data_IF_911563885575
#
_entry.id   IF_911563885575
#
_cell.length_a   1.000
_cell.length_b   1.000
_cell.length_c   1.000
_cell.angle_alpha   90.00
_cell.angle_beta   90.00
_cell.angle_gamma   90.00
#
_symmetry.space_group_name_H-M   'P 1'
#
loop_
_entity.id
_entity.type
_entity.pdbx_description
1 polymer ?
#
# COMPACT_ATOMS: atom_id res chain seq x y z
N UNK A 1 8.65 -5.38 -6.55
CA UNK A 1 8.39 -4.32 -5.24
C UNK A 1 8.41 -2.91 -5.47
N UNK A 2 7.82 -1.42 -5.41
CA UNK A 2 8.12 -0.65 -6.07
C UNK A 2 8.77 0.66 -4.82
N UNK A 3 9.57 0.91 -4.38
CA UNK A 3 9.64 2.01 -3.36
C UNK A 3 10.19 3.15 -2.93
N UNK A 4 9.72 4.10 -2.32
CA UNK A 4 10.69 5.06 -2.26
C UNK A 4 11.88 5.28 -1.27
N UNK A 5 13.27 5.55 -2.08
CA UNK A 5 14.49 5.55 -1.09
C UNK A 5 14.57 5.20 0.06
N UNK A 6 14.23 5.88 0.49
CA UNK A 6 14.29 5.23 2.43
C UNK A 6 13.72 4.08 2.89
N UNK A 7 12.41 4.12 1.72
CA UNK A 7 11.70 2.34 2.18
C UNK A 7 12.57 1.37 1.32
N UNK A 8 13.18 1.81 0.08
CA UNK A 8 13.97 0.91 -0.49
C UNK A 8 14.84 -0.25 0.32
N UNK A 9 15.40 1.37 1.05
CA UNK A 9 17.18 1.20 1.40
C UNK A 9 16.52 0.23 2.78
N UNK A 10 15.69 0.21 3.50
CA UNK A 10 15.33 -0.09 4.64
C UNK A 10 14.96 -2.33 4.23
N UNK A 11 14.32 -1.83 3.10
CA UNK A 11 13.83 -3.63 2.61
C UNK A 11 14.62 -4.00 2.12
N UNK A 12 15.96 -3.65 0.99
CA UNK A 12 17.47 -4.02 1.03
C UNK A 12 17.77 -4.61 2.13
N UNK A 13 17.96 -3.73 3.30
CA UNK A 13 18.92 -3.92 4.11
C UNK A 13 18.04 -5.17 4.83
N UNK A 14 17.02 -5.26 4.74
CA UNK A 14 16.14 -5.97 5.68
C UNK A 14 16.08 -7.79 4.38
N UNK A 15 16.72 -7.80 3.20
CA UNK A 15 16.92 -9.03 2.34
C UNK A 15 15.12 -8.97 1.12
N UNK A 16 14.80 -8.11 1.12
CA UNK A 16 13.67 -7.96 0.55
C UNK A 16 14.22 -7.05 -1.10
N UNK A 17 13.95 -7.71 -2.01
CA UNK A 17 14.54 -7.22 -3.18
C UNK A 17 13.20 -6.04 -3.80
N UNK A 18 14.16 -4.92 -3.95
CA UNK A 18 13.56 -3.88 -4.87
C UNK A 18 13.34 -3.62 -6.29
N UNK A 19 12.67 -3.41 -7.15
CA UNK A 19 12.72 -3.78 -7.91
C UNK A 19 12.49 -2.24 -8.95
N UNK A 20 11.88 -1.34 -8.37
CA UNK A 20 12.27 0.32 -8.83
C UNK A 20 12.50 0.94 -7.55
N UNK A 21 12.95 2.00 -7.60
CA UNK A 21 13.23 3.15 -6.57
C UNK A 21 12.40 4.36 -7.11
N UNK A 22 11.21 4.84 -6.83
CA UNK A 22 10.38 5.98 -7.24
C UNK A 22 10.43 7.43 -6.46
N UNK A 23 10.65 8.23 -7.18
CA UNK A 23 11.19 10.07 -6.76
C UNK A 23 9.59 10.27 -6.07
N UNK A 24 10.47 11.14 -5.30
CA UNK A 24 9.66 11.74 -3.98
C UNK A 24 8.52 12.88 -5.21
N UNK A 25 7.30 12.63 -4.79
CA UNK A 25 6.62 14.00 -5.93
C UNK A 25 6.79 15.29 -5.56
N UNK A 26 7.62 15.79 -4.01
CA UNK A 26 8.15 16.91 -3.89
C UNK A 26 9.92 17.27 -4.79
N UNK A 27 9.90 16.29 -5.29
CA UNK A 27 11.15 16.64 -6.26
C UNK A 27 10.91 16.29 -7.57
N UNK A 28 9.54 15.81 -8.14
CA UNK A 28 8.95 15.49 -9.47
C UNK A 28 7.99 16.50 -10.26
N UNK A 29 7.83 17.53 -9.61
CA UNK A 29 6.49 18.84 -10.20
C UNK A 29 6.97 19.33 -11.32
N UNK A 30 7.87 19.18 -12.06
CA UNK A 30 8.86 19.67 -13.05
C UNK A 30 8.91 19.06 -14.55
N UNK A 31 7.98 18.08 -14.42
CA UNK A 31 7.95 17.17 -15.75
C UNK A 31 6.29 16.36 -16.28
N UNK A 32 5.33 17.23 -15.57
CA UNK A 32 4.19 16.71 -16.82
C UNK A 32 3.43 18.09 -17.45
N UNK A 33 3.77 18.48 -18.15
CA UNK A 33 3.31 19.98 -18.86
C UNK A 33 3.53 19.51 -20.77
N UNK A 34 3.14 19.50 -21.14
CA UNK A 34 2.87 19.38 -22.71
C UNK A 34 3.72 20.54 -23.40
N UNK A 35 3.91 20.37 -24.53
CA UNK A 35 5.13 20.94 -25.55
C UNK A 35 4.87 22.41 -24.88
N UNK A 36 5.59 23.29 -25.12
CA UNK A 36 6.36 24.91 -25.62
C UNK A 36 7.97 24.81 -26.21
N UNK A 37 8.40 25.10 -27.04
CA UNK A 37 9.26 25.72 -27.79
C UNK A 37 9.62 26.90 -26.76
N UNK A 38 11.12 26.93 -26.80
CA UNK A 38 12.41 28.09 -27.29
C UNK A 38 12.67 28.56 -25.34
N UNK A 39 13.88 28.60 -25.22
CA UNK A 39 14.44 29.48 -24.30
C UNK A 39 15.55 28.79 -23.58
N UNK A 40 16.93 29.55 -23.87
CA UNK A 40 18.14 29.28 -23.42
C UNK A 40 18.45 29.47 -22.04
N UNK A 41 19.27 28.49 -21.36
CA UNK A 41 19.46 29.03 -19.90
C UNK A 41 20.91 28.10 -19.11
N UNK A 42 21.73 28.36 -19.13
CA UNK A 42 23.12 28.55 -18.58
C UNK A 42 23.06 27.28 -17.32
N UNK A 43 23.94 26.26 -17.52
CA UNK A 43 24.30 25.05 -17.13
C UNK A 43 25.23 25.82 -15.91
N UNK A 44 24.61 24.82 -14.24
CA UNK A 44 25.58 24.89 -13.23
C UNK A 44 25.58 23.20 -13.07
N UNK A 45 26.81 23.03 -12.67
CA UNK A 45 27.25 21.75 -12.52
C UNK A 45 27.53 21.52 -10.71
N UNK A 46 26.30 20.52 -10.56
CA UNK A 46 26.44 19.65 -9.59
C UNK A 46 25.78 18.60 -9.24
N UNK A 47 26.28 17.25 -9.29
CA UNK A 47 25.40 15.94 -9.48
C UNK A 47 24.27 15.91 -10.14
N UNK A 48 24.71 15.78 -11.17
CA UNK A 48 23.43 15.25 -12.20
C UNK A 48 23.20 13.89 -12.09
N UNK A 49 22.23 13.37 -11.21
CA UNK A 49 21.60 12.54 -11.33
C UNK A 49 20.03 12.88 -12.16
N UNK A 50 20.04 13.54 -13.42
CA UNK A 50 19.37 13.75 -14.33
C UNK A 50 18.29 12.82 -14.62
N UNK A 51 17.53 11.93 -13.74
CA UNK A 51 16.48 11.00 -14.40
C UNK A 51 15.27 11.92 -13.75
N UNK A 52 14.44 12.44 -13.82
CA UNK A 52 13.34 12.24 -13.54
C UNK A 52 12.48 11.15 -13.14
N UNK A 53 12.39 10.53 -12.51
CA UNK A 53 12.32 9.05 -11.51
C UNK A 53 10.99 9.36 -11.86
N UNK A 54 10.03 7.89 -12.29
CA UNK A 54 9.09 8.38 -11.97
C UNK A 54 8.61 7.95 -10.58
N UNK A 55 7.06 8.91 -10.07
CA UNK A 55 6.63 8.67 -9.16
C UNK A 55 5.78 7.76 -8.50
N UNK A 56 5.60 7.15 -7.52
CA UNK A 56 4.64 6.20 -7.06
C UNK A 56 3.13 6.50 -7.41
N UNK A 57 2.52 7.57 -7.71
CA UNK A 57 1.51 8.85 -8.31
C UNK A 57 1.36 7.96 -9.79
N UNK A 58 2.25 8.18 -10.63
CA UNK A 58 2.25 8.09 -11.54
C UNK A 58 1.95 6.66 -12.10
N UNK A 59 2.75 5.77 -11.32
CA UNK A 59 2.62 4.51 -11.30
C UNK A 59 1.32 3.69 -11.13
N UNK A 60 0.43 4.32 -10.35
CA UNK A 60 -0.51 4.18 -10.00
C UNK A 60 -2.00 4.34 -10.82
N UNK A 61 -1.47 5.77 -11.36
CA UNK A 61 -2.54 6.61 -12.66
C UNK A 61 -2.32 5.65 -13.69
N UNK A 62 -1.40 4.93 -14.43
CA UNK A 62 -0.98 4.34 -15.40
C UNK A 62 -1.50 2.99 -15.34
N UNK A 63 -1.81 2.66 -13.70
CA UNK A 63 -2.42 0.98 -13.69
C UNK A 63 -1.45 0.05 -13.51
N UNK A 64 0.01 0.45 -13.25
CA UNK A 64 1.06 -0.64 -13.13
C UNK A 64 1.22 -0.90 -11.64
N UNK A 65 0.38 -0.83 -10.69
CA UNK A 65 0.25 -0.91 -9.28
C UNK A 65 -1.22 -1.47 -8.74
N UNK A 66 -0.86 -3.03 -8.40
CA UNK A 66 -1.92 -3.64 -7.85
C UNK A 66 -2.26 -3.39 -6.84
N UNK A 67 -1.35 -3.06 -5.75
CA UNK A 67 -1.73 -3.10 -4.43
C UNK A 67 -0.39 -1.84 -3.97
N UNK A 68 -1.49 -1.05 -2.71
CA UNK A 68 -0.40 -0.26 -2.14
C UNK A 68 -0.20 -0.35 -0.39
N UNK A 69 1.03 -0.35 -0.05
CA UNK A 69 1.19 -0.37 1.73
C UNK A 69 2.10 0.91 1.77
N UNK A 70 1.15 1.67 2.77
CA UNK A 70 2.04 3.32 2.80
C UNK A 70 1.61 3.39 4.53
N UNK A 71 2.43 3.07 5.19
CA UNK A 71 2.57 3.07 6.51
C UNK A 71 3.07 4.77 6.81
N UNK A 72 1.97 5.24 7.37
CA UNK A 72 2.03 6.97 7.55
C UNK A 72 3.07 7.47 9.26
N UNK A 73 3.75 5.85 9.40
CA UNK A 73 5.38 6.37 10.02
C UNK A 73 6.32 6.28 9.53
N UNK A 74 6.51 7.57 9.41
CA UNK A 74 7.77 8.20 9.33
C UNK A 74 8.09 9.75 9.55
N UNK A 75 9.02 10.83 9.39
CA UNK A 75 9.76 12.07 9.30
C UNK A 75 9.41 12.82 8.20
N UNK A 76 9.00 11.62 7.36
CA UNK A 76 9.20 12.74 5.97
C UNK A 76 7.69 13.24 5.32
N UNK A 77 7.42 13.87 4.24
CA UNK A 77 7.07 14.54 3.74
C UNK A 77 5.38 13.81 3.65
N UNK A 78 5.05 14.42 4.80
CA UNK A 78 3.43 14.02 4.64
C UNK A 78 2.69 14.16 3.70
N UNK A 79 2.82 15.15 2.52
CA UNK A 79 2.80 15.48 1.15
C UNK A 79 2.25 13.99 0.91
N UNK A 80 3.76 12.78 0.19
CA UNK A 80 3.59 12.07 -0.89
C UNK A 80 2.59 11.21 -0.32
N UNK A 81 2.46 10.98 1.15
CA UNK A 81 2.12 9.68 1.65
C UNK A 81 0.52 9.93 1.24
N UNK A 82 -0.19 11.44 1.26
CA UNK A 82 -1.22 11.72 0.89
C UNK A 82 -1.90 11.23 -0.25
N UNK A 83 -0.95 12.38 -1.42
CA UNK A 83 -0.89 11.78 -3.28
C UNK A 83 -1.21 10.41 -3.17
N UNK A 84 -0.25 9.75 -2.52
CA UNK A 84 -0.33 8.08 -2.98
C UNK A 84 -1.61 7.38 -2.09
N UNK A 85 -2.16 8.11 -1.49
CA UNK A 85 -3.65 7.40 -0.80
C UNK A 85 -4.66 7.75 -1.37
N UNK A 86 -4.55 9.19 -2.16
CA UNK A 86 -5.70 9.78 -3.31
C UNK A 86 -5.74 9.18 -4.40
N UNK A 87 -4.54 8.89 -4.70
CA UNK A 87 -4.56 8.08 -5.84
C UNK A 87 -4.50 6.89 -6.01
N UNK A 88 -4.15 5.98 -5.19
CA UNK A 88 -4.67 4.73 -5.22
C UNK A 88 -6.46 4.54 -4.62
N UNK A 89 -6.79 5.69 -4.43
CA UNK A 89 -8.52 5.61 -3.81
C UNK A 89 -9.14 6.00 -5.22
N UNK A 90 -8.61 6.42 -6.05
CA UNK A 90 -9.15 7.19 -7.02
C UNK A 90 -9.28 5.84 -8.19
N UNK A 91 -8.26 5.35 -8.18
CA UNK A 91 -7.71 4.23 -9.31
C UNK A 91 -8.55 2.81 -8.81
N UNK A 92 -9.01 2.66 -7.81
CA UNK A 92 -9.11 1.45 -7.00
C UNK A 92 -8.30 0.41 -6.67
N UNK A 93 -6.87 0.74 -6.55
CA UNK A 93 -6.53 0.24 -5.92
C UNK A 93 -6.33 -0.15 -4.57
N UNK A 94 -6.06 -1.29 -3.91
CA UNK A 94 -6.22 -2.10 -2.74
C UNK A 94 -4.96 -0.86 -1.75
N UNK A 95 -5.38 -0.52 -0.95
CA UNK A 95 -4.19 0.33 0.45
C UNK A 95 -4.38 -0.17 1.56
N UNK A 96 -3.25 -0.58 2.11
CA UNK A 96 -2.97 -0.93 3.90
C UNK A 96 -2.05 0.50 4.33
N UNK A 97 -2.31 0.50 5.44
CA UNK A 97 -1.84 1.72 6.35
C UNK A 97 -1.31 0.90 7.25
N UNK A 98 -1.02 0.31 7.40
CA UNK A 98 -0.29 -0.57 8.39
C UNK A 98 0.33 -2.00 8.34
N UNK A 99 1.42 -2.19 8.45
CA UNK A 99 2.44 -3.84 8.34
C UNK A 99 1.42 -4.97 8.74
N UNK A 100 0.59 -4.41 9.52
CA UNK A 100 -0.41 -5.79 10.53
C UNK A 100 -1.23 -6.08 9.23
N UNK A 101 -2.14 -4.99 9.10
CA UNK A 101 -2.70 -5.06 7.90
C UNK A 101 -2.71 -6.01 6.70
N UNK A 102 -1.19 -5.59 6.31
CA UNK A 102 -0.68 -5.64 5.36
C UNK A 102 -0.52 -7.42 5.12
N UNK A 103 0.40 -7.57 6.49
CA UNK A 103 0.45 -9.10 6.71
C UNK A 103 -0.95 -10.17 6.76
N UNK A 104 -1.93 -9.29 7.29
CA UNK A 104 -2.97 -10.47 7.92
C UNK A 104 -3.75 -10.70 6.16
N UNK A 105 -3.58 -9.59 5.48
CA UNK A 105 -3.72 -9.89 4.08
C UNK A 105 -3.39 -10.71 3.40
N UNK A 106 -1.70 -10.78 3.07
CA UNK A 106 -1.12 -11.68 2.57
C UNK A 106 -1.31 -13.03 3.57
N UNK A 107 -1.31 -13.36 4.67
CA UNK A 107 -2.13 -14.48 5.15
C UNK A 107 -3.49 -15.00 4.98
N UNK A 108 -4.60 -14.08 4.41
CA UNK A 108 -5.70 -14.70 3.87
C UNK A 108 -5.58 -14.65 2.60
N UNK A 109 -4.70 -14.14 1.93
CA UNK A 109 -4.97 -14.64 0.39
C UNK A 109 -3.50 -16.04 0.84
N UNK A 110 -2.61 -16.36 1.17
CA UNK A 110 -1.53 -17.50 1.43
C UNK A 110 -3.25 -18.78 1.67
N UNK A 111 -3.68 -18.55 2.54
CA UNK A 111 -4.77 -19.44 3.09
C UNK A 111 -5.85 -19.70 1.90
N UNK A 112 -6.77 -18.89 1.25
CA UNK A 112 -6.99 -19.25 0.51
C UNK A 112 -6.58 -20.28 -1.14
N UNK A 113 -5.41 -20.64 -0.72
CA UNK A 113 -4.50 -21.70 -1.73
C UNK A 113 -4.97 -22.58 -0.93
N UNK A 114 -4.95 -22.75 -0.22
CA UNK A 114 -4.84 -24.26 0.73
C UNK A 114 -6.40 -24.68 1.51
N UNK A 115 -6.74 -23.84 1.67
CA UNK A 115 -8.06 -23.93 2.84
C UNK A 115 -9.77 -23.55 1.64
N UNK A 116 -9.95 -24.55 1.42
CA UNK A 116 -11.39 -24.16 0.51
C UNK A 116 -12.87 -23.58 1.06
N UNK A 117 -12.99 -22.74 0.67
CA UNK A 117 -14.19 -21.63 1.32
C UNK A 117 -14.98 -22.18 1.89
N UNK A 118 -15.47 -22.29 2.98
CA UNK A 118 -16.45 -22.62 3.49
C UNK A 118 -17.57 -21.27 3.74
N UNK A 119 -18.93 -21.88 3.09
CA UNK A 119 -19.98 -20.45 3.42
C UNK A 119 -20.16 -21.35 4.34
N UNK A 120 -21.42 -20.41 5.46
CA UNK A 120 -22.07 -20.88 6.56
C UNK A 120 -23.05 -19.48 6.64
N UNK A 121 -24.27 -19.69 6.44
CA UNK A 121 -25.09 -18.95 7.23
C UNK A 121 -25.32 -18.44 8.53
N UNK A 122 -25.68 -16.91 8.98
CA UNK A 122 -25.60 -16.19 10.28
C UNK A 122 -26.43 -17.03 10.78
N UNK A 123 -27.65 -17.56 10.55
CA UNK A 123 -28.39 -18.32 11.64
C UNK A 123 -27.29 -19.65 11.91
N UNK A 124 -26.24 -20.70 11.28
CA UNK A 124 -25.97 -21.56 11.43
C UNK A 124 -24.48 -21.12 12.53
N UNK A 125 -24.23 -20.19 12.15
CA UNK A 125 -23.12 -19.64 13.11
C UNK A 125 -23.44 -19.43 14.53
N UNK A 126 -24.60 -18.92 14.83
CA UNK A 126 -25.43 -18.87 15.90
C UNK A 126 -25.60 -20.09 16.37
N UNK A 127 -26.41 -21.13 15.74
CA UNK A 127 -26.31 -21.87 16.44
C UNK A 127 -25.52 -23.24 16.98
N UNK A 128 -24.48 -22.40 16.51
CA UNK A 128 -23.47 -23.32 16.95
C UNK A 128 -21.84 -22.39 18.22
N UNK A 129 -23.02 -20.94 18.63
CA UNK A 129 -22.30 -20.46 19.97
C UNK A 129 -23.13 -20.48 20.67
N UNK A 130 -24.36 -20.76 20.98
CA UNK A 130 -25.61 -21.21 21.74
C UNK A 130 -25.67 -22.57 22.49
N UNK A 131 -24.60 -23.06 22.47
CA UNK A 131 -24.33 -24.40 23.71
C UNK A 131 -23.11 -24.47 24.49
N UNK A 132 -22.75 -23.36 25.24
CA UNK A 132 -21.90 -23.25 26.65
C UNK A 132 -22.69 -22.14 27.37
N UNK A 133 -23.04 -22.78 28.63
CA UNK A 133 -23.58 -22.26 29.50
C UNK A 133 -25.25 -21.72 29.71
N UNK A 134 -26.43 -22.69 30.16
CA UNK A 134 -26.91 -23.03 31.36
C UNK A 134 -27.43 -24.09 31.25
N UNK A 135 -27.22 -24.99 32.74
CA UNK A 135 -27.50 -25.94 33.38
C UNK A 135 -28.89 -25.53 33.62
N UNK A 136 -30.20 -25.76 33.46
CA UNK A 136 -31.13 -25.85 34.24
C UNK A 136 -31.15 -26.35 35.82
N UNK A 137 -31.30 -25.04 36.50
CA UNK A 137 -31.56 -25.35 38.43
C UNK A 137 -32.61 -26.06 38.07
N UNK A 138 -33.04 -27.21 38.38
CA UNK A 138 -34.17 -27.52 39.28
C UNK A 138 -34.32 -27.79 40.72
N UNK A 139 -35.00 -26.45 41.32
CA UNK A 139 -35.43 -26.72 42.53
C UNK A 139 -36.48 -25.85 42.69
N UNK A 140 -37.47 -26.32 42.56
CA UNK A 140 -38.89 -25.82 42.67
C UNK A 140 -39.75 -26.70 43.02
N UNK A 141 -39.23 -27.39 44.61
CA UNK A 141 -41.12 -28.12 45.57
C UNK A 141 -41.38 -29.12 45.15
#
# INVERSE_FOLDING_TARGET
IVATAGTAEHLTNGGVSVTEVVSKLSEGAAASGGATAGGSGFATDADADAGAGRTAVELIDEGNVQLVINSPRGRGPRADGAYIRSAAGRNGVPLFTTAAAALAAAEGIADTVSMPLVVRSLQEYHAGAVTSDRAPSESGS
#
